data_IF_867241440424
#
_entry.id   IF_867241440424
#
_cell.length_a   1.000
_cell.length_b   1.000
_cell.length_c   1.000
_cell.angle_alpha   90.00
_cell.angle_beta   90.00
_cell.angle_gamma   90.00
#
_symmetry.space_group_name_H-M   'P 1'
#
loop_
_entity.id
_entity.type
_entity.pdbx_description
1 polymer ?
#
# COMPACT_ATOMS: atom_id res chain seq x y z
N UNK A 1 -15.14 36.71 -7.13
CA UNK A 1 -15.71 36.28 -5.76
C UNK A 1 -14.88 35.63 -5.05
N UNK A 2 -15.12 35.86 -3.42
CA UNK A 2 -14.26 35.79 -2.46
C UNK A 2 -14.45 34.26 -2.45
N UNK A 3 -13.49 33.26 -2.28
CA UNK A 3 -13.72 31.90 -1.56
C UNK A 3 -13.91 32.03 -0.56
N UNK A 4 -15.27 31.61 0.38
CA UNK A 4 -15.42 31.59 1.56
C UNK A 4 -14.39 29.84 1.96
N UNK A 5 -13.41 30.68 2.46
CA UNK A 5 -12.73 29.64 3.02
C UNK A 5 -13.70 29.66 5.07
N UNK A 6 -14.45 28.22 4.91
CA UNK A 6 -14.53 28.15 6.29
C UNK A 6 -13.69 27.12 7.01
N UNK A 7 -13.13 27.99 7.82
CA UNK A 7 -11.98 27.34 8.87
C UNK A 7 -12.59 26.07 9.81
N UNK A 8 -12.68 24.73 9.80
CA UNK A 8 -12.98 24.15 10.92
C UNK A 8 -14.59 23.21 10.89
N UNK A 9 -15.06 23.29 9.84
CA UNK A 9 -16.26 22.36 9.65
C UNK A 9 -16.02 21.06 8.07
N UNK A 10 -15.97 19.98 8.42
CA UNK A 10 -16.34 18.68 7.78
C UNK A 10 -17.40 19.10 6.69
N UNK A 11 -17.66 19.58 6.28
CA UNK A 11 -18.65 20.14 5.49
C UNK A 11 -19.52 19.02 5.10
N UNK A 12 -18.19 18.28 3.94
CA UNK A 12 -18.85 16.44 3.64
C UNK A 12 -19.44 15.69 4.40
N UNK A 13 -18.50 15.19 5.28
CA UNK A 13 -18.98 14.90 6.92
C UNK A 13 -20.77 15.20 7.31
N UNK A 14 -20.40 16.74 7.83
CA UNK A 14 -21.41 16.94 8.65
C UNK A 14 -22.81 17.54 7.94
N UNK A 15 -22.51 18.13 6.96
CA UNK A 15 -23.81 19.07 5.89
C UNK A 15 -24.13 17.85 5.19
N UNK A 16 -23.02 17.52 4.09
CA UNK A 16 -23.56 17.08 2.87
C UNK A 16 -24.03 15.10 3.35
N UNK A 17 -23.40 14.67 4.19
CA UNK A 17 -24.44 13.58 4.34
C UNK A 17 -25.68 13.31 5.17
N UNK A 18 -25.50 14.57 5.72
CA UNK A 18 -27.43 14.11 6.33
C UNK A 18 -28.34 14.67 5.75
N UNK A 19 -27.73 15.84 4.75
CA UNK A 19 -28.84 16.13 3.74
C UNK A 19 -29.15 15.26 2.65
N UNK A 20 -27.93 14.22 2.23
CA UNK A 20 -28.24 13.11 1.44
C UNK A 20 -29.30 11.86 2.34
N UNK A 21 -28.43 11.86 3.75
CA UNK A 21 -29.75 10.74 4.34
C UNK A 21 -31.11 11.05 4.21
N UNK A 22 -31.33 12.30 4.66
CA UNK A 22 -32.78 13.05 4.87
C UNK A 22 -33.37 12.85 3.75
N UNK A 23 -32.42 13.08 2.42
CA UNK A 23 -33.31 13.20 0.88
C UNK A 23 -33.74 11.81 0.99
N UNK A 24 -32.47 10.52 1.03
CA UNK A 24 -33.06 9.17 0.84
C UNK A 24 -34.27 8.74 1.54
N UNK A 25 -34.55 9.20 2.79
CA UNK A 25 -35.70 8.90 3.67
C UNK A 25 -36.54 9.54 3.27
N UNK A 26 -36.87 10.82 2.88
CA UNK A 26 -37.47 11.47 2.41
C UNK A 26 -38.36 10.91 1.28
N UNK A 27 -37.94 10.62 0.37
CA UNK A 27 -38.52 10.18 -0.91
C UNK A 27 -38.28 8.57 -1.10
N UNK A 28 -37.40 7.41 -0.10
CA UNK A 28 -37.80 6.18 0.03
C UNK A 28 -37.25 5.84 -1.13
N UNK A 29 -35.52 6.25 -1.24
CA UNK A 29 -34.68 5.49 -2.38
C UNK A 29 -34.21 4.12 -1.61
N UNK A 30 -34.10 3.27 -2.59
CA UNK A 30 -33.51 1.90 -2.57
C UNK A 30 -32.05 1.41 -2.18
N UNK A 31 -31.41 2.91 -2.55
CA UNK A 31 -30.09 3.21 -2.88
C UNK A 31 -29.34 4.10 -2.25
N UNK A 32 -28.25 3.81 -1.23
CA UNK A 32 -27.18 4.28 -0.43
C UNK A 32 -25.94 4.99 -1.19
N UNK A 33 -25.15 5.63 -0.11
CA UNK A 33 -24.32 6.51 -0.62
C UNK A 33 -22.92 5.94 0.33
N UNK A 34 -22.38 5.91 -0.15
CA UNK A 34 -20.68 6.01 0.52
C UNK A 34 -20.16 7.09 0.67
N UNK A 35 -19.52 7.69 2.15
CA UNK A 35 -19.03 8.77 2.30
C UNK A 35 -17.21 8.47 2.68
N UNK A 36 -16.26 8.93 2.24
CA UNK A 36 -14.96 8.53 2.14
C UNK A 36 -14.26 9.70 2.30
N UNK A 37 -13.09 9.83 3.46
CA UNK A 37 -12.28 10.85 3.52
C UNK A 37 -10.91 10.39 3.03
N UNK A 38 -10.73 11.07 1.57
CA UNK A 38 -9.40 10.96 1.60
C UNK A 38 -8.29 10.77 2.50
N UNK A 39 -7.63 10.12 2.65
CA UNK A 39 -6.41 10.13 3.33
C UNK A 39 -5.47 11.26 2.88
N UNK A 40 -4.35 11.73 3.84
CA UNK A 40 -3.13 11.62 3.20
C UNK A 40 -2.75 11.59 2.26
N UNK A 41 -2.97 11.97 0.83
CA UNK A 41 -1.98 11.66 -0.63
C UNK A 41 -0.62 10.90 -0.47
N UNK A 42 -0.81 9.88 -1.26
CA UNK A 42 0.25 8.87 -1.46
C UNK A 42 0.65 9.76 -2.23
N UNK A 43 1.49 10.94 -2.54
CA UNK A 43 2.26 11.68 -2.89
C UNK A 43 3.64 10.58 -3.57
N UNK A 44 3.47 9.90 -4.61
CA UNK A 44 4.44 9.23 -5.26
C UNK A 44 5.72 9.84 -5.53
N UNK A 45 5.80 11.28 -5.43
CA UNK A 45 7.15 12.48 -5.61
C UNK A 45 7.91 12.18 -4.31
N UNK A 46 7.07 12.44 -3.17
CA UNK A 46 7.72 12.88 -2.18
C UNK A 46 7.49 11.58 -1.06
N UNK A 47 7.20 10.70 -1.62
CA UNK A 47 7.52 9.01 -1.35
C UNK A 47 9.19 8.91 -1.88
N UNK A 48 9.52 9.08 -2.98
CA UNK A 48 10.37 8.78 -3.57
C UNK A 48 11.86 10.24 -3.17
N UNK A 49 11.22 11.17 -2.70
CA UNK A 49 12.14 12.26 -2.37
C UNK A 49 12.77 12.41 -0.72
N UNK A 50 14.00 12.04 -0.63
CA UNK A 50 15.00 11.94 0.20
C UNK A 50 14.27 11.68 1.90
N UNK A 51 13.15 11.41 2.16
CA UNK A 51 12.89 10.42 3.52
C UNK A 51 12.31 9.50 2.96
N UNK A 52 12.69 8.23 3.65
CA UNK A 52 12.27 7.22 4.14
C UNK A 52 10.37 7.19 4.41
N UNK A 53 9.46 6.41 3.40
CA UNK A 53 8.23 6.51 4.21
C UNK A 53 8.40 5.69 5.78
N UNK A 54 7.07 5.51 5.72
CA UNK A 54 6.76 4.96 6.74
C UNK A 54 6.17 3.42 6.35
N UNK A 55 6.41 2.28 6.68
CA UNK A 55 6.14 1.01 6.54
C UNK A 55 4.59 0.69 5.89
N UNK A 56 3.56 1.49 6.55
CA UNK A 56 2.59 1.48 6.11
C UNK A 56 2.04 1.74 4.81
N UNK A 57 2.75 3.38 4.85
CA UNK A 57 2.59 4.23 3.95
C UNK A 57 2.95 3.69 2.41
N UNK A 58 4.18 3.07 2.34
CA UNK A 58 4.87 2.12 1.32
C UNK A 58 4.28 0.72 0.77
N UNK A 59 3.38 0.24 1.88
CA UNK A 59 2.90 -0.98 1.89
C UNK A 59 1.74 -0.57 0.94
N UNK A 60 1.13 0.54 1.51
CA UNK A 60 -0.25 0.87 0.83
C UNK A 60 -0.29 1.39 -0.68
N UNK A 61 1.02 2.06 -0.87
CA UNK A 61 1.64 2.17 -2.44
C UNK A 61 2.24 1.20 -3.18
N UNK A 62 2.89 0.04 -2.81
CA UNK A 62 3.08 -0.95 -3.26
C UNK A 62 1.87 -1.60 -3.84
N UNK A 63 1.07 -1.88 -2.92
CA UNK A 63 -0.19 -2.48 -2.96
C UNK A 63 -1.18 -2.01 -4.23
N UNK A 64 -1.58 -0.51 -4.07
CA UNK A 64 -1.96 0.27 -5.26
C UNK A 64 -1.07 -0.09 -6.24
N UNK A 65 0.31 0.12 -6.58
CA UNK A 65 1.11 -0.08 -7.81
C UNK A 65 0.72 -1.74 -8.48
N UNK A 66 0.30 -2.50 -7.80
CA UNK A 66 0.01 -4.26 -7.96
C UNK A 66 -1.51 -4.21 -8.07
N UNK A 67 -2.24 -3.87 -8.04
CA UNK A 67 -3.30 -3.85 -7.92
C UNK A 67 -4.67 -2.50 -8.55
N UNK A 68 -3.73 -1.50 -8.51
CA UNK A 68 -5.12 -0.44 -8.79
C UNK A 68 -6.12 -0.08 -8.05
N UNK A 69 -5.56 -0.76 -6.61
CA UNK A 69 -6.80 -0.44 -5.71
C UNK A 69 -6.20 0.28 -4.38
N UNK A 70 -7.05 0.74 -4.02
CA UNK A 70 -6.66 1.37 -2.46
C UNK A 70 -6.57 -0.05 -1.42
N UNK A 71 -5.80 -0.29 -0.57
CA UNK A 71 -6.09 -1.47 0.47
C UNK A 71 -6.54 -0.86 1.55
N UNK A 72 -8.22 -1.95 1.28
CA UNK A 72 -9.19 -1.76 2.19
C UNK A 72 -8.75 -2.40 3.62
N UNK A 73 -8.04 -3.07 4.07
CA UNK A 73 -7.41 -3.69 5.46
C UNK A 73 -6.19 -3.24 5.59
N UNK A 74 -5.82 -2.10 6.01
CA UNK A 74 -4.80 -1.60 6.62
C UNK A 74 -4.28 -2.35 8.05
N UNK A 75 -5.21 -2.97 8.64
CA UNK A 75 -5.00 -3.93 9.74
C UNK A 75 -4.26 -5.26 9.73
N UNK A 76 -4.57 -5.76 8.23
CA UNK A 76 -4.03 -7.18 7.94
C UNK A 76 -2.05 -6.52 7.79
N UNK A 77 -1.77 -5.40 7.22
CA UNK A 77 -0.31 -4.98 7.26
C UNK A 77 0.66 -5.58 8.04
N UNK A 78 1.41 -5.89 7.96
CA UNK A 78 2.44 -7.13 9.01
C UNK A 78 4.03 -7.11 8.99
N UNK A 79 4.28 -5.56 9.37
CA UNK A 79 6.00 -5.59 8.58
C UNK A 79 6.86 -6.62 9.77
N UNK A 80 6.36 -7.19 10.44
CA UNK A 80 7.24 -8.31 11.21
C UNK A 80 7.05 -9.39 10.11
N UNK A 81 6.21 -9.64 9.08
CA UNK A 81 5.95 -10.97 8.54
C UNK A 81 6.16 -10.12 6.75
N UNK A 82 6.96 -8.82 7.08
CA UNK A 82 6.67 -8.24 5.26
C UNK A 82 5.43 -8.37 4.70
N UNK A 83 4.23 -8.64 5.06
CA UNK A 83 2.82 -8.98 4.74
C UNK A 83 2.05 -7.77 4.25
N UNK A 84 2.00 -7.35 3.34
CA UNK A 84 0.91 -6.35 2.69
C UNK A 84 -0.21 -6.40 2.99
N UNK A 85 -0.99 -7.58 1.57
CA UNK A 85 -2.18 -7.83 1.64
C UNK A 85 -2.46 -8.71 0.33
N UNK A 86 -3.64 -9.53 0.32
CA UNK A 86 -3.82 -10.16 -0.41
C UNK A 86 -4.86 -9.43 -1.75
N UNK A 87 -4.75 -9.49 -3.02
CA UNK A 87 -5.39 -9.75 -4.17
C UNK A 87 -5.47 -10.70 -5.35
N UNK A 88 -6.82 -11.18 -5.15
CA UNK A 88 -7.24 -12.17 -6.03
C UNK A 88 -6.15 -13.52 -5.72
N UNK A 89 -5.59 -13.54 -6.85
CA UNK A 89 -4.93 -15.18 -6.58
C UNK A 89 -3.45 -14.36 -6.26
N UNK A 90 -3.04 -13.24 -5.76
CA UNK A 90 -1.53 -13.02 -5.23
C UNK A 90 -1.76 -12.16 -4.04
N UNK A 91 -0.09 -12.37 -3.21
CA UNK A 91 -0.29 -12.02 -2.45
C UNK A 91 0.82 -11.02 -2.49
N UNK A 92 0.99 -9.31 -1.88
CA UNK A 92 1.97 -8.87 -2.13
C UNK A 92 2.78 -8.92 -1.00
N UNK A 93 3.68 -8.58 -0.59
CA UNK A 93 4.95 -8.47 0.53
C UNK A 93 5.73 -7.41 0.20
N UNK A 94 6.11 -7.10 0.98
CA UNK A 94 7.32 -5.74 0.98
C UNK A 94 8.55 -5.76 2.24
N UNK A 95 9.61 -6.32 1.91
CA UNK A 95 10.62 -6.35 2.79
C UNK A 95 11.14 -4.68 2.63
N UNK A 96 10.79 -4.14 3.64
CA UNK A 96 11.25 -2.65 3.92
C UNK A 96 11.57 -2.39 5.18
N UNK A 97 12.58 -1.59 5.49
CA UNK A 97 12.45 -1.02 7.16
C UNK A 97 12.73 0.63 7.31
N UNK A 98 12.59 1.35 7.52
CA UNK A 98 12.51 3.03 7.61
C UNK A 98 13.95 3.30 8.25
N UNK A 99 14.82 2.74 7.58
CA UNK A 99 16.08 2.89 7.92
C UNK A 99 17.10 3.12 6.81
N UNK A 100 17.98 3.54 6.65
CA UNK A 100 18.87 3.31 5.09
C UNK A 100 19.94 2.63 5.15
N UNK A 101 20.65 2.26 6.13
CA UNK A 101 21.40 1.00 6.84
C UNK A 101 20.79 -0.24 6.95
N UNK A 102 19.52 -0.48 7.27
CA UNK A 102 19.06 -1.40 7.31
C UNK A 102 18.52 -2.18 5.89
N UNK A 103 18.14 -1.05 5.16
CA UNK A 103 18.08 -1.21 3.77
C UNK A 103 19.16 -2.13 2.83
N UNK A 104 20.30 -1.34 2.80
CA UNK A 104 21.50 -1.98 2.19
C UNK A 104 21.60 -3.24 2.30
N UNK A 105 21.13 -3.89 3.44
CA UNK A 105 21.51 -5.19 3.95
C UNK A 105 20.37 -6.00 3.98
N UNK A 106 19.18 -5.65 3.79
CA UNK A 106 17.99 -6.28 3.08
C UNK A 106 18.00 -6.96 1.90
N UNK A 107 17.20 -8.02 1.31
CA UNK A 107 17.40 -8.83 0.06
C UNK A 107 16.31 -10.01 0.46
N UNK A 108 15.50 -10.19 -1.19
CA UNK A 108 15.05 -11.18 -1.12
C UNK A 108 15.76 -12.31 -0.84
N UNK A 109 15.78 -12.99 0.10
CA UNK A 109 16.51 -14.36 0.22
C UNK A 109 15.89 -15.23 0.51
N UNK A 110 16.53 -16.94 0.55
CA UNK A 110 15.99 -18.09 0.62
C UNK A 110 15.49 -18.75 1.70
N UNK A 111 15.64 -18.04 2.79
CA UNK A 111 14.98 -17.99 4.33
C UNK A 111 13.45 -16.99 4.30
N UNK A 112 13.27 -16.18 3.56
CA UNK A 112 12.07 -15.47 3.42
C UNK A 112 11.34 -15.66 2.50
N UNK A 113 12.02 -16.61 1.40
CA UNK A 113 11.32 -17.00 0.01
C UNK A 113 10.22 -18.07 0.78
N UNK A 114 11.31 -19.55 1.25
CA UNK A 114 10.61 -20.56 1.91
C UNK A 114 9.28 -20.51 3.02
N UNK A 115 9.35 -19.16 3.59
CA UNK A 115 8.68 -18.84 4.64
C UNK A 115 7.28 -18.61 4.10
N UNK A 116 7.64 -17.60 2.83
CA UNK A 116 6.57 -16.70 1.97
C UNK A 116 5.53 -17.95 1.59
N UNK A 117 6.27 -18.77 1.19
CA UNK A 117 5.87 -19.68 0.19
C UNK A 117 4.91 -20.67 1.51
N UNK A 118 5.46 -21.27 2.56
CA UNK A 118 4.91 -21.84 3.37
C UNK A 118 3.82 -21.15 4.27
N UNK A 119 3.64 -20.01 3.94
CA UNK A 119 2.02 -18.64 4.74
C UNK A 119 1.46 -19.10 3.86
N UNK A 120 1.75 -18.98 2.65
CA UNK A 120 0.75 -18.85 1.45
C UNK A 120 0.55 -20.08 0.07
N UNK A 121 0.38 -21.46 0.47
CA UNK A 121 0.52 -22.44 -0.35
C UNK A 121 -0.23 -22.16 -1.62
N UNK A 122 -0.29 -22.22 -3.12
CA UNK A 122 -0.74 -21.83 -4.62
C UNK A 122 -0.98 -20.60 -4.77
N UNK A 123 -0.43 -19.38 -3.85
CA UNK A 123 -0.85 -18.05 -4.70
C UNK A 123 0.76 -17.44 -5.38
N UNK A 124 0.21 -16.80 -6.22
CA UNK A 124 1.51 -15.96 -6.88
C UNK A 124 1.38 -14.55 -5.93
N UNK A 125 3.35 -14.70 -5.69
CA UNK A 125 3.65 -14.01 -4.50
C UNK A 125 4.56 -12.76 -5.10
N UNK A 126 4.41 -11.65 -4.78
CA UNK A 126 4.87 -10.32 -5.73
C UNK A 126 5.75 -9.67 -4.50
N UNK A 127 6.84 -9.83 -4.59
CA UNK A 127 8.27 -9.34 -3.73
C UNK A 127 8.67 -7.88 -3.74
N UNK A 128 8.07 -6.66 -2.98
CA UNK A 128 9.07 -5.49 -3.33
C UNK A 128 9.80 -6.18 -2.27
N UNK A 129 11.42 -5.84 -2.64
CA UNK A 129 12.77 -6.03 -2.10
C UNK A 129 13.56 -4.76 -2.34
N UNK A 130 14.48 -4.59 -1.73
CA UNK A 130 15.90 -4.08 -1.70
C UNK A 130 16.84 -4.84 -3.28
N UNK A 131 16.99 -5.65 -2.99
CA UNK A 131 17.52 -6.60 -4.11
C UNK A 131 17.32 -8.20 -4.07
N UNK A 132 17.25 -9.16 -4.81
CA UNK A 132 17.09 -10.36 -4.68
C UNK A 132 18.49 -10.95 -4.98
N UNK A 133 18.72 -12.36 -4.54
CA UNK A 133 19.30 -13.06 -4.04
C UNK A 133 18.56 -14.46 -4.54
N UNK A 134 17.68 -14.82 -5.16
CA UNK A 134 17.22 -15.84 -5.51
C UNK A 134 17.62 -15.95 -6.75
N UNK A 135 17.70 -17.13 -7.88
CA UNK A 135 17.84 -17.45 -9.16
C UNK A 135 16.06 -17.09 -9.88
N UNK A 136 16.07 -17.15 -10.45
CA UNK A 136 15.20 -16.54 -12.17
C UNK A 136 14.62 -18.22 -11.91
N UNK A 137 14.90 -19.18 -11.82
CA UNK A 137 14.51 -20.70 -11.90
C UNK A 137 13.79 -21.43 -10.95
N UNK A 138 14.40 -20.59 -9.76
CA UNK A 138 13.58 -20.80 -8.55
C UNK A 138 12.43 -19.64 -7.97
N UNK A 139 12.77 -18.60 -8.51
CA UNK A 139 11.54 -17.67 -8.42
C UNK A 139 10.17 -18.35 -9.11
N UNK A 140 10.46 -18.36 -10.52
CA UNK A 140 9.48 -18.93 -11.50
C UNK A 140 9.03 -20.35 -11.15
N UNK A 141 9.84 -21.20 -10.60
CA UNK A 141 9.07 -22.57 -10.19
C UNK A 141 8.28 -22.52 -8.99
N UNK A 142 8.41 -21.45 -8.23
CA UNK A 142 7.70 -20.92 -6.83
C UNK A 142 6.98 -19.90 -6.95
N UNK A 143 6.93 -19.30 -8.18
CA UNK A 143 5.12 -18.31 -8.40
C UNK A 143 5.71 -16.97 -7.65
N UNK A 144 7.22 -16.88 -7.48
CA UNK A 144 7.57 -15.49 -6.65
C UNK A 144 7.74 -14.28 -8.04
N UNK A 145 7.20 -13.61 -7.57
CA UNK A 145 7.88 -12.21 -8.65
C UNK A 145 8.46 -11.00 -8.00
N UNK A 146 9.93 -10.73 -8.50
CA UNK A 146 10.95 -10.09 -7.89
C UNK A 146 10.09 -8.41 -8.23
N UNK A 147 10.34 -7.52 -7.67
CA UNK A 147 10.00 -6.13 -7.95
C UNK A 147 11.07 -5.74 -6.99
N UNK A 148 12.24 -4.79 -7.88
CA UNK A 148 13.09 -3.65 -7.51
C UNK A 148 12.80 -2.42 -6.50
N UNK A 149 13.00 -2.48 -5.48
CA UNK A 149 12.95 -0.79 -5.06
C UNK A 149 14.10 0.22 -5.05
N UNK A 150 13.91 0.97 -6.08
CA UNK A 150 14.96 1.84 -6.79
C UNK A 150 15.44 2.65 -5.62
N UNK A 151 16.86 2.39 -4.86
CA UNK A 151 16.67 3.10 -3.92
C UNK A 151 17.52 4.41 -4.31
N UNK A 152 17.82 4.63 -5.48
CA UNK A 152 18.30 5.77 -6.50
C UNK A 152 16.99 7.05 -6.34
N UNK A 153 15.79 6.24 -5.83
CA UNK A 153 14.84 7.38 -5.50
C UNK A 153 14.64 8.07 -4.21
N UNK A 154 15.52 7.47 -3.23
CA UNK A 154 15.72 8.11 -2.10
C UNK A 154 17.09 8.76 -1.37
N UNK A 155 18.11 8.41 -2.67
CA UNK A 155 18.94 9.04 -2.87
C UNK A 155 19.07 10.20 -3.57
N UNK A 156 19.24 11.79 -3.10
CA UNK A 156 19.37 12.92 -3.98
C UNK A 156 20.74 12.99 -3.81
N UNK A 157 21.29 12.88 -5.30
CA UNK A 157 22.73 13.58 -5.20
C UNK A 157 22.88 14.74 -4.67
N UNK A 158 24.03 15.34 -4.14
CA UNK A 158 24.46 16.23 -3.48
C UNK A 158 24.20 17.08 -2.73
#
# INVERSE_FOLDING_TARGET
>A
MPTLQFKGKNICKDITRERIKKTIEKYDYDSGFQYLRVGQPLDAETLLEGKLPDYKIFARYAYYLCTGENLKDEKKISEKKFFVGDFGNQTIYLIYKQDYEALTRMALNLEIAERIIAEQPNKERIVYAPACFLDEEYMESNQIEFVSIPYNLFQRNG
#
